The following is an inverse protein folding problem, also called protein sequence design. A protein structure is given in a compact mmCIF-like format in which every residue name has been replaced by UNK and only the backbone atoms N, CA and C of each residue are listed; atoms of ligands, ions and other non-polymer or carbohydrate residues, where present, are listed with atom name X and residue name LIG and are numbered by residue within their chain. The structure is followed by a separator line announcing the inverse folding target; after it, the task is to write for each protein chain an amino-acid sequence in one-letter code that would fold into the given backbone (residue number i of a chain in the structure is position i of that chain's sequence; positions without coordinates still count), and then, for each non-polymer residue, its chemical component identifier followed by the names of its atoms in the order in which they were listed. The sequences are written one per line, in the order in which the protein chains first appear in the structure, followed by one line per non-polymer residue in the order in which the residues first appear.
data_IF_140547015959
#
_entry.id   IF_140547015959
#
_cell.length_a   1.000
_cell.length_b   1.000
_cell.length_c   1.000
_cell.angle_alpha   90.00
_cell.angle_beta   90.00
_cell.angle_gamma   90.00
#
_symmetry.space_group_name_H-M   'P 1'
#
loop_
_entity.id
_entity.type
_entity.pdbx_description
1 polymer ?
#
# COMPACT_ATOMS: atom_id res chain seq x y z
N UNK A 1 -10.95 15.08 -7.40
CA UNK A 1 -9.55 14.78 -8.41
C UNK A 1 -8.66 14.34 -7.93
N UNK A 2 -8.17 13.34 -8.55
CA UNK A 2 -6.28 13.16 -8.29
C UNK A 2 -5.40 13.91 -8.45
N UNK A 3 -4.11 14.08 -7.69
CA UNK A 3 -3.07 14.97 -8.10
C UNK A 3 -1.89 14.18 -7.76
N UNK A 4 -0.57 14.53 -8.49
CA UNK A 4 1.12 14.18 -8.26
C UNK A 4 1.30 15.26 -8.26
N UNK A 5 2.20 15.83 -6.62
CA UNK A 5 3.01 17.09 -6.40
C UNK A 5 3.94 16.64 -6.41
N UNK A 6 4.82 16.74 -7.80
CA UNK A 6 5.96 16.08 -8.07
C UNK A 6 6.77 17.05 -7.53
N UNK A 7 7.34 18.12 -7.19
CA UNK A 7 8.10 18.65 -6.34
C UNK A 7 8.48 17.70 -4.76
N UNK A 8 7.39 17.26 -4.29
CA UNK A 8 7.83 16.81 -3.02
C UNK A 8 7.09 15.49 -3.27
N UNK A 9 6.81 15.21 -4.21
CA UNK A 9 6.83 13.48 -5.06
C UNK A 9 5.74 12.58 -3.68
N UNK A 10 4.35 13.59 -3.87
CA UNK A 10 3.09 12.81 -3.18
C UNK A 10 2.23 12.65 -4.06
N UNK A 11 1.57 11.53 -4.32
CA UNK A 11 -0.06 11.80 -5.06
C UNK A 11 -1.06 11.41 -4.40
N UNK A 12 -2.03 12.18 -4.12
CA UNK A 12 -3.12 12.20 -3.66
C UNK A 12 -4.21 11.58 -4.82
N UNK A 13 -4.75 10.01 -4.43
CA UNK A 13 -5.53 9.75 -4.99
C UNK A 13 -7.15 9.89 -4.51
N UNK A 14 -8.05 9.95 -5.41
CA UNK A 14 -9.18 10.70 -4.37
C UNK A 14 -10.68 10.08 -5.91
N UNK A 15 -11.94 9.25 -4.84
CA UNK A 15 -13.44 9.67 -5.98
C UNK A 15 -13.69 10.35 -6.10
N UNK A 16 -13.72 11.22 -4.74
CA UNK A 16 -14.85 12.80 -4.97
C UNK A 16 -13.35 13.72 -4.29
N UNK A 17 -13.80 15.12 -4.42
CA UNK A 17 -13.50 16.07 -3.25
C UNK A 17 -14.40 16.41 -2.70
N UNK A 18 -15.60 16.25 -2.90
CA UNK A 18 -17.34 17.13 -2.28
C UNK A 18 -17.16 16.71 -1.00
N UNK A 19 -17.36 15.51 -0.35
CA UNK A 19 -17.86 15.25 0.46
C UNK A 19 -16.61 14.29 1.08
N UNK A 20 -16.43 13.85 2.16
CA UNK A 20 -15.10 13.11 3.26
C UNK A 20 -15.93 11.89 2.79
N UNK A 21 -17.14 11.89 3.98
CA UNK A 21 -17.70 10.60 3.93
C UNK A 21 -18.21 9.75 2.73
N UNK A 22 -17.97 10.52 1.14
CA UNK A 22 -18.00 9.66 0.32
C UNK A 22 -17.07 9.61 -0.52
N UNK A 23 -16.02 9.66 -0.15
CA UNK A 23 -14.60 9.68 -0.87
C UNK A 23 -13.83 8.39 0.31
N UNK A 24 -13.12 7.63 -1.05
CA UNK A 24 -11.70 7.32 -0.79
C UNK A 24 -10.65 7.47 -1.64
N UNK A 25 -9.47 8.11 -0.10
CA UNK A 25 -8.23 8.50 -0.50
C UNK A 25 -7.07 7.39 -0.24
N UNK A 26 -6.49 7.63 -1.51
CA UNK A 26 -5.21 6.57 -0.81
C UNK A 26 -4.48 7.87 -1.26
N UNK A 27 -3.01 8.50 -0.48
CA UNK A 27 -2.13 8.87 -0.60
C UNK A 27 -1.31 8.12 -0.45
N UNK A 28 -0.21 8.23 -1.62
CA UNK A 28 1.06 7.69 -1.42
C UNK A 28 2.71 8.92 -1.36
N UNK A 29 3.23 8.40 -0.60
CA UNK A 29 4.55 9.05 -0.75
C UNK A 29 5.78 8.46 -1.35
N UNK A 30 6.64 9.06 -2.49
CA UNK A 30 7.96 8.52 -2.71
C UNK A 30 8.34 10.12 -3.23
N UNK A 31 9.09 10.22 -2.60
CA UNK A 31 9.79 11.85 -2.82
C UNK A 31 11.30 11.96 -2.98
N UNK A 32 11.34 13.07 -3.79
CA UNK A 32 13.11 13.60 -3.82
C UNK A 32 13.70 14.74 -3.12
N UNK A 33 12.54 14.45 -1.98
CA UNK A 33 13.18 14.77 -0.67
C UNK A 33 13.33 13.86 0.34
N UNK A 34 14.38 13.82 0.93
CA UNK A 34 14.80 13.13 2.34
C UNK A 34 13.85 12.77 3.19
N UNK A 35 14.07 12.39 4.21
CA UNK A 35 12.93 11.85 5.54
C UNK A 35 13.67 13.11 6.62
N UNK A 36 14.50 13.72 6.53
CA UNK A 36 15.13 14.32 7.64
C UNK A 36 14.03 15.22 8.11
N UNK A 37 14.27 16.09 9.30
CA UNK A 37 13.34 16.80 9.86
C UNK A 37 12.02 16.26 10.26
N UNK A 38 10.90 17.24 9.98
CA UNK A 38 9.50 16.53 10.14
C UNK A 38 9.28 15.14 9.17
N UNK A 39 9.91 14.77 8.04
CA UNK A 39 9.66 13.80 7.18
C UNK A 39 9.56 12.61 7.68
N UNK A 40 9.12 11.89 8.47
CA UNK A 40 9.11 10.14 9.20
C UNK A 40 8.48 9.24 7.88
N UNK A 41 7.66 9.40 6.70
CA UNK A 41 7.34 8.46 6.20
C UNK A 41 8.39 8.38 5.18
N UNK A 42 8.67 6.81 4.79
CA UNK A 42 9.17 6.09 4.05
C UNK A 42 9.45 6.16 2.68
N UNK A 43 9.91 5.99 1.57
CA UNK A 43 9.78 6.35 0.36
C UNK A 43 8.23 4.87 0.11
N UNK A 44 7.66 4.89 -1.01
CA UNK A 44 6.67 3.80 -1.39
C UNK A 44 5.90 3.81 -0.08
N UNK A 45 5.67 4.48 0.91
CA UNK A 45 4.71 4.44 1.90
C UNK A 45 3.17 4.78 1.28
N UNK A 46 1.85 4.30 2.13
CA UNK A 46 1.34 4.73 2.02
C UNK A 46 0.03 4.94 2.74
N UNK A 47 -1.10 6.07 2.38
CA UNK A 47 -2.24 5.77 3.71
C UNK A 47 -3.63 5.57 3.09
N UNK A 48 -4.40 5.01 3.53
CA UNK A 48 -5.87 4.80 3.16
C UNK A 48 -6.78 5.86 4.18
N UNK A 49 -7.42 6.11 3.50
CA UNK A 49 -8.98 6.90 3.88
C UNK A 49 -10.26 6.64 3.24
N UNK A 50 -10.99 6.24 3.61
CA UNK A 50 -12.60 5.99 3.26
C UNK A 50 -13.94 6.61 3.67
N UNK A 51 -15.11 7.12 3.22
CA UNK A 51 -16.14 6.88 4.03
C UNK A 51 -15.78 7.70 5.12
N UNK A 52 -15.09 8.41 5.61
CA UNK A 52 -14.62 9.31 6.63
C UNK A 52 -13.62 9.18 7.75
N UNK A 53 -12.90 7.81 7.08
CA UNK A 53 -12.66 6.88 8.34
C UNK A 53 -11.53 6.47 8.04
N UNK A 54 -10.18 6.83 8.78
CA UNK A 54 -8.89 6.68 8.06
C UNK A 54 -8.73 5.07 8.94
N UNK A 55 -8.77 4.37 7.67
CA UNK A 55 -8.75 2.91 7.54
C UNK A 55 -6.66 2.36 7.59
N UNK A 56 -5.65 2.85 6.95
CA UNK A 56 -4.39 2.51 6.87
C UNK A 56 -3.81 3.69 7.31
N UNK A 57 -3.24 4.11 8.46
CA UNK A 57 -2.38 5.24 8.72
C UNK A 57 -1.22 4.68 8.82
N UNK A 58 -0.30 5.53 9.19
CA UNK A 58 1.22 5.54 9.52
C UNK A 58 1.51 6.05 10.94
N UNK A 59 2.54 5.91 11.56
CA UNK A 59 2.37 6.59 12.55
C UNK A 59 3.09 7.63 12.45
N UNK A 60 1.81 8.84 13.13
CA UNK A 60 2.15 10.45 13.23
C UNK A 60 2.15 10.83 14.24
N UNK A 61 2.39 10.28 15.46
CA UNK A 61 2.91 10.65 16.64
C UNK A 61 4.47 10.57 17.33
N UNK A 62 4.49 11.59 18.22
CA UNK A 62 5.68 11.96 18.56
C UNK A 62 5.45 12.71 19.61
N UNK A 63 6.09 12.01 20.86
CA UNK A 63 6.32 12.69 22.20
C UNK A 63 7.35 13.48 22.07
N UNK A 64 8.75 13.79 22.69
CA UNK A 64 9.53 14.52 22.72
C UNK A 64 10.79 14.36 21.30
N UNK A 65 10.97 15.60 21.00
CA UNK A 65 12.09 15.11 19.56
C UNK A 65 13.65 14.56 20.51
N UNK A 66 13.93 13.53 19.47
CA UNK A 66 15.10 12.56 19.76
C UNK A 66 14.78 11.66 20.73
N UNK A 67 13.54 11.29 21.02
CA UNK A 67 13.28 10.33 22.37
C UNK A 67 13.60 8.75 21.57
N UNK A 68 13.56 7.77 22.62
CA UNK A 68 13.51 6.42 22.02
C UNK A 68 12.66 6.17 21.09
N UNK A 69 11.25 6.67 21.57
CA UNK A 69 9.88 6.21 20.82
C UNK A 69 10.33 6.76 19.53
N UNK A 70 10.70 8.22 19.31
CA UNK A 70 10.73 9.02 18.06
C UNK A 70 11.81 8.63 16.87
N UNK A 71 13.19 8.38 17.86
CA UNK A 71 14.52 8.26 17.13
C UNK A 71 14.36 6.52 16.30
N UNK A 72 13.66 5.87 17.44
CA UNK A 72 13.46 4.10 16.94
C UNK A 72 12.19 3.61 16.84
N UNK A 73 11.28 3.95 16.72
CA UNK A 73 9.63 4.02 15.93
C UNK A 73 9.64 4.94 15.21
N UNK A 74 9.27 6.12 15.31
CA UNK A 74 8.24 7.24 14.66
C UNK A 74 9.36 7.07 13.13
N UNK A 75 10.85 7.11 13.45
CA UNK A 75 11.57 6.91 12.19
C UNK A 75 11.48 5.96 11.51
N UNK A 76 11.24 4.58 12.10
CA UNK A 76 11.29 3.17 11.23
C UNK A 76 10.10 3.18 10.11
N UNK A 77 11.31 2.21 9.37
CA UNK A 77 9.96 2.12 8.31
C UNK A 77 9.35 1.11 8.43
N UNK A 78 9.18 0.28 9.52
CA UNK A 78 8.67 -0.57 10.69
C UNK A 78 7.29 0.28 11.43
N UNK A 79 7.19 1.61 11.26
CA UNK A 79 5.89 1.86 11.95
C UNK A 79 4.87 2.76 11.03
N UNK A 80 5.41 2.21 9.61
CA UNK A 80 4.59 2.81 8.26
C UNK A 80 4.19 1.51 7.23
N UNK A 81 3.33 2.05 6.98
CA UNK A 81 2.35 1.07 5.80
C UNK A 81 3.47 0.93 4.29
N UNK A 82 4.59 0.23 4.56
CA UNK A 82 5.53 0.49 3.96
C UNK A 82 6.37 -1.44 3.64
N UNK A 83 7.40 -1.40 2.75
CA UNK A 83 8.36 -2.69 2.44
C UNK A 83 9.18 -3.05 3.99
N UNK A 84 9.55 -3.78 4.45
CA UNK A 84 10.64 -4.24 5.21
C UNK A 84 11.36 -5.32 3.87
N UNK A 85 13.33 -5.61 4.07
CA UNK A 85 13.74 -6.23 3.84
C UNK A 85 14.76 -7.18 4.73
N UNK A 86 14.92 -8.09 4.99
CA UNK A 86 15.34 -9.10 6.48
C UNK A 86 14.79 -8.54 7.48
N UNK A 87 13.61 -7.90 7.76
CA UNK A 87 13.14 -7.69 9.01
C UNK A 87 14.09 -5.74 9.25
N UNK A 88 14.13 -5.27 7.78
CA UNK A 88 15.17 -4.15 7.98
C UNK A 88 14.88 -2.83 7.22
N UNK A 89 14.35 -1.76 7.50
CA UNK A 89 13.51 -0.55 6.62
C UNK A 89 14.65 0.06 5.89
N UNK A 90 14.12 1.35 5.53
CA UNK A 90 14.47 2.54 4.38
C UNK A 90 15.81 3.01 5.74
N UNK A 91 16.57 3.89 5.23
CA UNK A 91 17.34 4.85 5.66
C UNK A 91 16.63 5.52 6.65
N UNK A 92 16.81 6.03 7.59
CA UNK A 92 16.17 6.83 8.78
C UNK A 92 16.83 8.16 8.68
N UNK A 93 15.75 8.93 9.02
CA UNK A 93 16.59 10.17 9.17
C UNK A 93 17.65 11.57 8.26
N UNK A 94 17.42 10.81 6.99
CA UNK A 94 18.26 11.08 6.09
C UNK A 94 17.91 12.65 4.87
N UNK A 95 18.77 13.64 4.86
CA UNK A 95 18.22 14.39 3.83
C UNK A 95 18.12 14.12 2.65
N UNK A 96 18.86 12.53 2.59
CA UNK A 96 18.61 11.78 0.96
C UNK A 96 17.86 12.00 0.18
N UNK A 97 17.79 12.25 -1.52
CA UNK A 97 16.61 11.98 -1.66
C UNK A 97 16.64 10.76 -2.83
N UNK A 98 15.84 10.01 -1.60
CA UNK A 98 16.10 8.49 -2.01
C UNK A 98 15.00 7.71 -2.61
N UNK A 99 13.60 8.47 -2.99
CA UNK A 99 12.71 8.39 -3.91
C UNK A 99 12.08 9.10 -5.23
N UNK A 100 11.13 8.74 -5.41
CA UNK A 100 10.68 9.70 -6.49
C UNK A 100 9.38 8.87 -7.34
N UNK A 101 7.81 9.89 -7.42
CA UNK A 101 6.72 9.52 -8.32
C UNK A 101 7.94 9.02 -9.60
N UNK A 102 7.40 8.03 -10.51
CA UNK A 102 8.10 7.92 -11.83
C UNK A 102 7.09 7.86 -12.58
N UNK A 103 6.26 7.50 -12.83
CA UNK A 103 5.29 8.02 -13.91
C UNK A 103 3.79 7.64 -12.84
N UNK A 104 2.93 8.36 -13.92
CA UNK A 104 1.45 8.36 -13.10
C UNK A 104 0.38 8.57 -14.45
N UNK A 105 -0.80 8.39 -14.41
CA UNK A 105 -1.99 8.35 -15.43
C UNK A 105 -2.95 8.05 -14.50
N UNK A 106 -4.32 9.69 -14.54
CA UNK A 106 -4.73 9.96 -13.85
C UNK A 106 -6.42 10.32 -14.70
N UNK A 107 -7.00 9.17 -14.57
CA UNK A 107 -8.43 9.40 -15.41
C UNK A 107 -9.71 9.27 -15.25
N UNK A 108 -10.84 9.85 -15.32
CA UNK A 108 -12.20 9.68 -14.74
C UNK A 108 -12.49 8.37 -14.14
N UNK A 109 -12.99 7.94 -12.99
CA UNK A 109 -12.96 6.81 -12.56
C UNK A 109 -11.82 5.84 -12.47
N UNK A 110 -10.36 6.01 -12.74
CA UNK A 110 -9.32 4.86 -12.68
C UNK A 110 -8.34 5.88 -12.79
N UNK A 111 -6.69 5.69 -11.92
CA UNK A 111 -6.14 5.99 -11.59
C UNK A 111 -4.78 4.94 -12.03
N UNK A 112 -3.18 5.37 -11.76
CA UNK A 112 -1.88 4.38 -11.97
C UNK A 112 -1.21 5.24 -11.42
N UNK A 113 -0.52 4.96 -10.55
CA UNK A 113 0.77 5.73 -10.15
C UNK A 113 1.97 4.40 -9.79
N UNK A 114 3.19 5.03 -10.03
CA UNK A 114 4.09 4.59 -9.97
C UNK A 114 5.22 5.02 -8.88
N UNK A 115 5.75 4.30 -7.38
CA UNK A 115 6.32 5.04 -6.54
C UNK A 115 7.70 4.18 -6.69
N UNK A 116 9.20 4.98 -6.94
CA UNK A 116 10.57 4.06 -6.71
C UNK A 116 11.36 4.43 -5.32
N UNK A 117 11.81 3.80 -4.99
CA UNK A 117 12.26 3.66 -3.87
C UNK A 117 13.33 2.44 -3.19
N UNK A 118 13.94 2.09 -4.13
CA UNK A 118 15.26 1.32 -4.26
C UNK A 118 16.59 1.86 -3.26
N UNK A 119 16.97 2.60 -3.73
CA UNK A 119 17.88 3.41 -3.19
C UNK A 119 17.65 4.06 -1.63
N UNK A 120 16.64 3.88 -1.09
CA UNK A 120 16.34 3.96 0.19
C UNK A 120 16.62 2.78 0.96
N UNK A 121 16.92 1.52 0.16
CA UNK A 121 17.44 0.39 1.04
C UNK A 121 18.32 0.21 1.05
N UNK A 122 19.66 1.31 0.47
CA UNK A 122 20.84 1.72 0.64
C UNK A 122 21.83 0.07 0.41
N UNK A 123 21.67 -0.02 -1.27
CA UNK A 123 21.95 -1.22 -1.41
C UNK A 123 21.50 -2.38 -1.26
N UNK A 124 20.48 -3.12 -0.62
CA UNK A 124 19.86 -3.72 -0.44
C UNK A 124 18.98 -4.64 -1.22
N UNK A 125 18.33 -3.57 -1.83
CA UNK A 125 17.59 -3.38 -2.94
C UNK A 125 18.08 -2.60 -4.24
N UNK A 126 17.65 -3.97 -5.59
CA UNK A 126 18.47 -3.02 -7.07
C UNK A 126 16.93 -2.16 -7.48
N UNK A 127 15.45 -2.61 -7.63
CA UNK A 127 14.57 -2.52 -7.62
C UNK A 127 13.22 -2.52 -6.60
N UNK A 128 12.75 -1.23 -6.57
CA UNK A 128 11.74 -1.55 -5.59
C UNK A 128 10.44 -0.41 -6.19
N UNK A 129 9.75 -0.77 -7.26
CA UNK A 129 8.64 -0.34 -8.16
C UNK A 129 7.24 -0.51 -7.00
N UNK A 130 6.53 0.90 -6.53
CA UNK A 130 5.14 0.63 -6.01
C UNK A 130 4.27 1.01 -7.32
N UNK A 131 3.73 0.53 -7.48
CA UNK A 131 2.62 0.67 -9.22
C UNK A 131 1.00 0.63 -8.09
N UNK A 132 0.38 1.85 -7.79
CA UNK A 132 -0.95 1.77 -7.49
C UNK A 132 -1.76 1.99 -8.78
N UNK A 133 -2.56 1.21 -8.74
CA UNK A 133 -3.90 1.12 -9.96
C UNK A 133 -5.07 1.65 -8.70
N UNK A 134 -5.96 2.27 -8.85
CA UNK A 134 -7.25 2.78 -8.19
C UNK A 134 -8.40 3.07 -9.29
N UNK A 135 -8.76 1.71 -9.23
CA UNK A 135 -11.05 1.54 -9.84
C UNK A 135 -11.40 2.20 -8.61
N UNK A 136 -12.29 3.30 -9.21
CA UNK A 136 -12.78 4.27 -8.17
C UNK A 136 -14.78 3.61 -8.42
N UNK A 137 -15.12 3.90 -6.67
CA UNK A 137 -14.28 3.72 -5.26
C UNK A 137 -13.66 2.45 -4.94
N UNK A 138 -13.93 1.34 -5.49
CA UNK A 138 -14.18 0.20 -5.05
C UNK A 138 -12.84 -0.63 -4.31
N UNK A 139 -11.99 -0.75 -5.55
CA UNK A 139 -10.70 -1.12 -5.33
C UNK A 139 -9.32 -0.54 -5.45
N UNK A 140 -8.38 -0.65 -4.44
CA UNK A 140 -7.04 -0.11 -4.63
C UNK A 140 -6.29 -1.65 -5.06
N UNK A 141 -5.15 -1.58 -6.25
CA UNK A 141 -4.60 -2.76 -6.37
C UNK A 141 -3.14 -1.86 -6.14
N UNK A 142 -2.04 -2.19 -5.07
CA UNK A 142 -0.40 -2.09 -4.74
C UNK A 142 0.01 -3.45 -5.60
N UNK A 143 0.78 -2.94 -6.35
CA UNK A 143 1.57 -3.96 -6.64
C UNK A 143 3.21 -4.04 -6.80
N UNK A 144 3.95 -4.58 -6.31
CA UNK A 144 5.53 -4.40 -5.57
C UNK A 144 6.03 -4.86 -6.69
N UNK A 145 6.95 -4.49 -7.57
CA UNK A 145 7.77 -4.99 -7.89
C UNK A 145 9.16 -5.23 -7.11
N UNK A 146 9.61 -5.77 -6.29
CA UNK A 146 10.96 -5.33 -6.00
C UNK A 146 12.17 -6.82 -6.40
N UNK A 147 13.21 -6.02 -6.69
CA UNK A 147 14.69 -6.84 -6.81
C UNK A 147 15.78 -6.80 -5.82
N UNK A 148 15.84 -7.67 -4.39
CA UNK A 148 16.84 -7.73 -4.18
C UNK A 148 18.55 -7.58 -4.88
N UNK A 149 19.40 -7.15 -3.94
CA UNK A 149 20.77 -7.42 -3.84
C UNK A 149 21.58 -9.19 -4.22
N UNK A 150 20.48 -9.86 -2.94
CA UNK A 150 20.63 -11.22 -2.15
C UNK A 150 19.62 -11.48 -2.08
N UNK A 151 19.62 -12.81 -2.01
CA UNK A 151 17.55 -13.92 -1.72
C UNK A 151 17.54 -13.13 -0.44
N UNK A 152 16.38 -12.37 -0.18
CA UNK A 152 16.16 -11.85 0.97
C UNK A 152 14.44 -12.51 1.53
N UNK A 153 14.00 -11.97 2.52
CA UNK A 153 12.48 -12.39 3.27
C UNK A 153 12.34 -10.69 3.09
N UNK A 154 10.77 -10.75 2.63
CA UNK A 154 10.08 -9.25 1.76
C UNK A 154 8.75 -9.38 3.11
N UNK A 155 8.78 -8.01 3.97
CA UNK A 155 7.56 -7.74 4.49
C UNK A 155 6.33 -6.48 4.61
N UNK A 156 5.62 -7.30 3.88
CA UNK A 156 5.00 -5.67 3.73
C UNK A 156 3.79 -5.43 5.15
N UNK A 157 4.04 -4.46 5.73
CA UNK A 157 3.62 -3.43 6.95
C UNK A 157 2.05 -3.09 6.36
N UNK A 158 0.53 -3.17 7.20
CA UNK A 158 -0.12 -2.78 7.50
C UNK A 158 -0.30 -2.21 8.98
N UNK A 159 -1.20 -1.03 8.75
CA UNK A 159 -1.38 -0.23 10.30
C UNK A 159 -2.87 0.16 10.34
N UNK A 160 -3.31 0.03 11.04
CA UNK A 160 -4.64 0.36 11.32
C UNK A 160 -4.70 1.20 12.53
N UNK A 161 -6.16 1.62 12.96
CA UNK A 161 -6.68 2.17 14.36
C UNK A 161 -7.71 1.45 14.88
N UNK A 162 -7.69 -0.12 14.52
CA UNK A 162 -8.35 -1.15 15.22
C UNK A 162 -7.55 -2.45 14.68
N UNK A 163 -8.31 -3.34 15.60
CA UNK A 163 -7.59 -4.78 15.23
C UNK A 163 -8.10 -5.31 14.59
N UNK A 164 -7.05 -6.32 13.06
CA UNK A 164 -7.77 -6.75 11.99
C UNK A 164 -8.03 -7.62 12.72
N UNK A 165 -8.62 -8.48 11.94
CA UNK A 165 -9.09 -9.74 11.86
C UNK A 165 -7.99 -10.70 11.05
N UNK A 166 -7.46 -11.55 11.05
CA UNK A 166 -6.42 -12.19 10.93
C UNK A 166 -7.10 -13.58 9.91
N UNK A 167 -7.04 -13.88 8.81
CA UNK A 167 -7.15 -14.92 7.94
C UNK A 167 -6.38 -15.54 7.34
N UNK A 168 -5.34 -15.69 7.76
CA UNK A 168 -3.90 -16.17 7.35
C UNK A 168 -4.11 -17.36 6.58
N UNK A 169 -4.62 -18.02 6.32
CA UNK A 169 -5.11 -19.33 5.44
C UNK A 169 -5.59 -19.19 4.28
N UNK A 170 -6.41 -18.02 3.89
CA UNK A 170 -7.15 -17.49 3.15
C UNK A 170 -6.61 -16.29 2.72
N UNK A 171 -4.96 -16.04 3.13
CA UNK A 171 -4.16 -14.73 2.62
C UNK A 171 -4.72 -13.31 3.24
N UNK A 172 -5.82 -13.03 3.54
CA UNK A 172 -6.83 -12.34 3.96
C UNK A 172 -6.93 -11.31 5.53
N UNK A 173 -7.01 -9.83 5.37
CA UNK A 173 -7.24 -9.07 6.45
C UNK A 173 -8.28 -8.64 6.13
N UNK A 174 -9.12 -8.60 7.32
CA UNK A 174 -10.21 -7.60 7.72
C UNK A 174 -10.55 -6.39 8.51
N UNK A 175 -10.58 -5.42 8.56
CA UNK A 175 -10.22 -3.88 9.41
C UNK A 175 -11.99 -3.52 9.16
N UNK A 176 -12.60 -2.95 10.72
CA UNK A 176 -13.66 -2.17 10.71
C UNK A 176 -13.44 -1.09 11.41
N UNK A 177 -13.89 0.16 10.99
CA UNK A 177 -13.80 1.30 11.73
C UNK A 177 -14.98 1.94 11.44
N UNK A 178 -16.07 2.67 12.62
CA UNK A 178 -17.05 3.40 12.87
C UNK A 178 -17.89 3.34 11.53
N UNK A 179 -18.06 3.70 10.35
CA UNK A 179 -18.48 3.89 9.09
C UNK A 179 -18.08 3.11 8.24
N UNK A 180 -16.41 2.79 8.02
CA UNK A 180 -16.26 1.91 6.93
C UNK A 180 -15.72 0.87 7.23
N UNK A 181 -15.09 0.00 6.62
CA UNK A 181 -14.34 -1.31 6.81
C UNK A 181 -13.30 -1.53 5.47
N UNK A 182 -12.43 -2.45 5.61
CA UNK A 182 -11.20 -2.66 4.65
C UNK A 182 -11.45 -4.34 4.76
N UNK A 183 -11.57 -4.57 2.96
CA UNK A 183 -11.11 -6.07 3.31
C UNK A 183 -9.65 -5.82 1.95
N UNK A 184 -8.93 -6.79 2.62
CA UNK A 184 -7.47 -6.77 2.09
C UNK A 184 -7.01 -8.10 1.55
N UNK A 185 -6.78 -8.65 0.66
CA UNK A 185 -5.81 -10.11 0.06
C UNK A 185 -5.11 -9.78 -0.33
N UNK A 186 -3.98 -10.71 0.13
CA UNK A 186 -2.73 -11.04 -0.77
C UNK A 186 -2.13 -12.11 -1.78
N UNK A 187 -1.76 -11.49 -2.69
CA UNK A 187 -1.67 -12.32 -3.69
C UNK A 187 0.06 -12.01 -4.27
N UNK A 188 0.55 -13.10 -3.76
CA UNK A 188 2.12 -13.12 -3.56
C UNK A 188 2.44 -14.90 -4.48
N UNK A 189 3.96 -14.93 -4.44
CA UNK A 189 4.93 -16.27 -5.31
C UNK A 189 4.24 -17.06 -4.40
N UNK A 190 3.90 -17.38 -3.24
CA UNK A 190 3.95 -17.94 -1.58
C UNK A 190 2.60 -17.83 -0.76
N UNK A 191 2.32 -18.43 0.19
CA UNK A 191 1.83 -18.00 1.13
C UNK A 191 2.75 -17.52 1.80
N UNK A 192 2.40 -16.13 2.57
CA UNK A 192 2.61 -15.27 3.38
C UNK A 192 2.43 -15.61 5.17
N UNK A 193 3.65 -15.58 5.90
CA UNK A 193 3.23 -15.69 7.37
C UNK A 193 2.45 -14.05 7.52
N UNK A 194 1.25 -14.49 8.26
CA UNK A 194 1.06 -13.15 9.19
C UNK A 194 0.96 -12.90 10.57
N UNK A 195 1.86 -11.40 11.00
CA UNK A 195 1.86 -11.01 12.48
C UNK A 195 1.29 -9.98 13.12
N UNK A 196 0.60 -9.99 13.92
CA UNK A 196 -0.04 -9.11 14.19
C UNK A 196 0.02 -8.72 15.69
N UNK A 197 0.69 -7.31 16.00
CA UNK A 197 0.67 -6.79 17.59
C UNK A 197 0.32 -5.57 17.60
N UNK A 198 -0.12 -4.93 18.61
CA UNK A 198 -0.63 -3.63 18.64
C UNK A 198 0.41 -2.56 19.58
N UNK A 199 0.57 -1.65 20.09
CA UNK A 199 0.60 -0.43 20.33
C UNK A 199 2.32 -0.23 20.08
N UNK A 200 3.54 0.42 20.26
CA UNK A 200 4.27 0.82 20.42
C UNK A 200 5.96 0.18 21.10
N UNK A 201 7.33 0.22 19.93
CA UNK A 201 7.95 -0.58 20.63
C UNK A 201 9.47 0.58 19.96
N UNK A 202 9.85 1.26 20.99
CA UNK A 202 9.34 1.49 22.07
C UNK A 202 8.64 2.18 22.66
N UNK A 203 8.16 2.11 24.27
CA UNK A 203 6.53 3.25 24.30
C UNK A 203 7.56 4.62 23.89
N UNK A 204 6.18 5.51 23.93
CA UNK A 204 6.02 7.15 23.83
C UNK A 204 6.29 6.90 25.22
N UNK A 205 7.42 8.60 25.85
CA UNK A 205 7.59 8.92 26.90
C UNK A 205 5.76 9.41 27.71
N UNK A 206 5.36 8.46 28.69
CA UNK A 206 4.36 8.94 29.01
C UNK A 206 4.63 10.36 30.19
N UNK A 207 5.62 10.31 31.11
CA UNK A 207 5.87 11.19 32.10
C UNK A 207 6.28 12.65 31.15
N UNK A 208 6.74 12.71 30.45
CA UNK A 208 7.07 13.71 29.71
C UNK A 208 6.04 14.08 29.01
N UNK A 209 4.61 13.13 28.41
CA UNK A 209 3.49 13.63 28.34
C UNK A 209 2.42 14.04 29.19
N UNK A 210 2.73 14.00 30.40
CA UNK A 210 2.20 14.24 31.42
C UNK A 210 0.88 13.65 31.78
N UNK A 211 1.09 11.89 31.76
CA UNK A 211 -0.01 10.68 31.56
C UNK A 211 -0.91 10.68 30.71
N UNK A 212 -0.76 11.33 29.68
CA UNK A 212 -1.11 11.10 28.23
C UNK A 212 -0.76 9.66 27.25
N UNK A 213 -1.80 9.20 27.03
CA UNK A 213 -1.07 8.43 25.70
C UNK A 213 -1.34 8.36 24.52
N UNK A 214 -1.40 8.04 23.18
CA UNK A 214 -1.17 8.12 21.75
C UNK A 214 -2.64 6.87 21.89
N UNK A 215 -3.50 7.18 20.90
CA UNK A 215 -4.35 6.29 20.36
C UNK A 215 -3.47 4.91 20.31
N UNK A 216 -3.76 3.52 20.35
CA UNK A 216 -2.87 2.32 20.19
C UNK A 216 -3.31 2.10 18.99
N UNK A 217 -2.13 2.15 17.75
CA UNK A 217 -2.23 1.40 16.78
C UNK A 217 -2.39 -0.03 16.19
N UNK A 218 -2.54 -0.40 15.76
CA UNK A 218 -2.71 -2.29 15.41
C UNK A 218 -1.74 -2.38 14.37
N UNK A 219 -0.80 -3.61 14.21
CA UNK A 219 0.14 -3.61 13.34
C UNK A 219 0.14 -5.13 12.55
N UNK A 220 -0.07 -5.12 11.24
CA UNK A 220 0.25 -6.76 10.63
C UNK A 220 1.67 -6.77 9.55
N UNK A 221 2.16 -7.55 9.66
CA UNK A 221 3.41 -7.71 9.03
C UNK A 221 3.34 -8.97 8.39
N UNK A 222 2.56 -9.03 6.76
CA UNK A 222 2.92 -10.18 6.09
C UNK A 222 4.25 -10.53 5.12
N UNK A 223 4.49 -11.91 5.54
CA UNK A 223 6.06 -12.08 5.16
C UNK A 223 5.99 -12.93 4.62
N UNK A 224 7.35 -13.27 3.38
CA UNK A 224 7.21 -14.34 2.69
C UNK A 224 8.03 -15.21 3.62
N UNK A 225 8.17 -16.77 3.54
CA UNK A 225 9.00 -17.28 3.81
C UNK A 225 10.02 -17.95 3.77
N UNK A 226 10.37 -18.15 2.31
CA UNK A 226 11.54 -18.29 1.52
C UNK A 226 12.13 -17.12 1.11
N UNK A 227 13.47 -17.35 1.37
CA UNK A 227 14.35 -16.31 0.71
C UNK A 227 14.36 -15.89 -1.07
N UNK A 228 14.03 -14.97 -1.28
CA UNK A 228 13.42 -14.56 -2.86
C UNK A 228 14.81 -13.61 -3.14
N UNK A 229 15.12 -13.61 -4.64
CA UNK A 229 16.10 -12.67 -4.92
C UNK A 229 14.95 -11.63 -5.57
N UNK A 230 13.62 -12.01 -6.17
CA UNK A 230 12.80 -11.09 -6.97
C UNK A 230 11.30 -11.83 -6.29
N UNK A 231 10.51 -10.55 -6.48
CA UNK A 231 8.61 -10.76 -5.83
C UNK A 231 8.17 -9.66 -6.48
N UNK A 232 7.05 -9.82 -7.14
CA UNK A 232 6.11 -9.61 -7.93
C UNK A 232 4.57 -10.08 -6.83
N UNK A 233 4.06 -9.01 -5.73
CA UNK A 233 2.92 -9.33 -4.66
C UNK A 233 1.97 -8.11 -4.50
N UNK A 234 0.79 -8.46 -5.05
CA UNK A 234 -0.48 -7.45 -4.91
C UNK A 234 -1.04 -7.48 -3.48
N UNK A 235 -1.11 -6.17 -2.90
CA UNK A 235 -2.08 -5.88 -1.81
C UNK A 235 -3.65 -5.12 -2.46
N UNK A 236 -4.63 -6.10 -2.43
CA UNK A 236 -5.77 -5.61 -2.87
C UNK A 236 -6.35 -4.80 -1.76
N UNK A 237 -7.07 -3.68 -2.25
CA UNK A 237 -7.64 -2.94 -1.06
C UNK A 237 -8.81 -3.09 -1.42
N UNK A 238 -9.77 -3.27 -0.26
CA UNK A 238 -11.17 -3.22 -0.94
C UNK A 238 -12.17 -2.45 -0.04
N UNK A 239 -11.98 -0.86 0.18
CA UNK A 239 -12.95 -0.32 1.08
C UNK A 239 -14.33 -0.38 0.94
N UNK A 240 -14.92 -0.38 1.85
CA UNK A 240 -16.51 -0.62 1.86
C UNK A 240 -17.53 0.26 3.38
N UNK A 241 -18.55 0.74 3.21
CA UNK A 241 -19.38 1.42 4.06
C UNK A 241 -19.60 0.51 4.89
N UNK A 242 -20.11 0.47 6.03
CA UNK A 242 -20.32 0.19 7.19
C UNK A 242 -21.80 -0.72 6.88
N UNK A 243 -21.60 -2.33 6.97
CA UNK A 243 -22.94 -2.52 6.05
C UNK A 243 -23.41 -3.09 5.47
N UNK A 244 -22.38 -2.45 4.17
CA UNK A 244 -22.00 -3.27 3.02
C UNK A 244 -20.62 -3.81 2.47
N UNK A 245 -20.49 -4.53 3.12
CA UNK A 245 -18.85 -5.48 3.33
C UNK A 245 -19.33 -6.00 2.09
N UNK A 246 -18.22 -6.08 1.03
CA UNK A 246 -18.18 -7.26 -0.48
C UNK A 246 -18.36 -8.52 0.32
N UNK A 247 -18.63 -9.15 -0.82
CA UNK A 247 -18.01 -10.63 -0.86
C UNK A 247 -16.66 -11.09 -0.53
N UNK A 248 -15.97 -11.69 0.01
CA UNK A 248 -14.50 -11.99 0.02
C UNK A 248 -13.91 -12.81 -1.29
N UNK A 249 -15.01 -13.54 -1.98
CA UNK A 249 -14.39 -14.15 -3.51
C UNK A 249 -13.68 -13.16 -4.15
N UNK A 250 -12.31 -13.69 -4.34
CA UNK A 250 -11.95 -12.41 -5.38
C UNK A 250 -11.46 -13.72 -6.02
N UNK A 251 -11.61 -13.77 -7.63
CA UNK A 251 -10.86 -14.83 -8.51
C UNK A 251 -9.75 -14.12 -8.82
N UNK A 252 -8.44 -14.95 -9.01
CA UNK A 252 -7.07 -14.90 -9.51
C UNK A 252 -6.68 -15.44 -10.76
N UNK A 253 -6.65 -15.43 -11.92
CA UNK A 253 -6.11 -15.63 -12.49
C UNK A 253 -4.59 -15.36 -12.78
N UNK A 254 -3.66 -16.08 -13.44
CA UNK A 254 -1.99 -15.74 -13.84
C UNK A 254 -1.90 -16.64 -14.28
N UNK A 255 -0.70 -15.90 -15.32
CA UNK A 255 0.35 -16.77 -16.27
C UNK A 255 1.65 -15.97 -16.52
N UNK A 256 2.78 -16.27 -17.07
CA UNK A 256 3.93 -15.95 -17.32
C UNK A 256 3.86 -13.86 -17.83
N UNK A 257 2.70 -13.87 -17.73
CA UNK A 257 2.56 -12.47 -18.75
C UNK A 257 1.95 -11.21 -17.98
N UNK A 258 0.93 -11.97 -16.78
CA UNK A 258 0.10 -11.29 -16.36
C UNK A 258 -0.58 -11.57 -14.92
N UNK A 259 -1.60 -10.85 -14.29
CA UNK A 259 -2.20 -11.72 -13.30
C UNK A 259 -3.65 -10.53 -13.79
N UNK A 260 -4.85 -11.18 -13.56
CA UNK A 260 -6.18 -11.02 -13.76
C UNK A 260 -6.89 -11.23 -12.57
N UNK A 261 -7.56 -9.98 -12.01
CA UNK A 261 -8.38 -10.27 -10.79
C UNK A 261 -9.69 -9.84 -11.13
N UNK A 262 -11.09 -10.50 -10.58
CA UNK A 262 -11.85 -10.77 -10.96
C UNK A 262 -12.98 -10.42 -9.61
N UNK A 263 -13.47 -9.14 -9.49
CA UNK A 263 -14.12 -9.31 -8.28
C UNK A 263 -15.50 -8.09 -8.19
N UNK A 264 -16.22 -8.30 -7.68
CA UNK A 264 -17.60 -7.27 -7.32
C UNK A 264 -17.55 -6.06 -6.52
N UNK A 265 -17.84 -5.12 -6.99
CA UNK A 265 -17.92 -3.80 -6.37
C UNK A 265 -19.11 -4.12 -5.10
N UNK A 266 -19.64 -3.29 -3.92
CA UNK A 266 -20.50 -3.62 -3.15
C UNK A 266 -22.20 -3.90 -3.38
N UNK A 267 -22.16 -2.78 -4.93
CA UNK A 267 -23.48 -2.96 -5.60
C UNK A 267 -23.26 -3.95 -6.51
N UNK A 268 -22.83 -5.01 -6.58
CA UNK A 268 -22.84 -6.22 -7.36
C UNK A 268 -22.05 -5.64 -8.89
N UNK A 269 -22.04 -4.50 -8.65
CA UNK A 269 -21.00 -3.93 -10.28
C UNK A 269 -20.16 -4.98 -10.45
N UNK A 270 -19.61 -5.59 -11.60
CA UNK A 270 -18.52 -6.47 -12.04
C UNK A 270 -17.23 -5.53 -12.54
N UNK A 271 -16.22 -5.74 -11.84
CA UNK A 271 -14.37 -5.13 -11.74
C UNK A 271 -13.96 -6.39 -11.93
N UNK A 272 -12.98 -5.96 -12.98
CA UNK A 272 -11.40 -6.47 -13.44
C UNK A 272 -10.08 -5.52 -13.18
N UNK A 273 -9.71 -6.10 -13.01
CA UNK A 273 -8.52 -5.57 -13.05
C UNK A 273 -6.84 -6.62 -13.79
N UNK A 274 -6.58 -6.29 -14.81
CA UNK A 274 -5.70 -6.96 -15.74
C UNK A 274 -4.19 -6.33 -15.14
N UNK A 275 -3.19 -6.34 -14.53
CA UNK A 275 -1.86 -6.34 -14.49
C UNK A 275 -0.49 -7.02 -15.13
N UNK A 276 -0.08 -6.49 -16.15
CA UNK A 276 0.94 -6.65 -17.08
C UNK A 276 2.21 -7.35 -16.02
N UNK A 277 2.80 -8.53 -15.87
CA UNK A 277 4.31 -8.87 -14.99
C UNK A 277 5.36 -8.15 -15.43
N UNK A 278 6.26 -7.38 -14.56
CA UNK A 278 7.56 -6.83 -14.58
C UNK A 278 8.37 -7.36 -15.96
N UNK A 279 9.06 -6.38 -17.04
CA UNK A 279 9.47 -6.68 -17.96
C UNK A 279 8.87 -7.61 -19.28
N UNK A 280 7.61 -7.84 -19.31
CA UNK A 280 7.00 -8.35 -20.46
C UNK A 280 6.04 -6.95 -21.07
N UNK A 281 6.86 -7.29 -22.42
CA UNK A 281 6.23 -6.15 -22.98
C UNK A 281 4.67 -6.09 -23.44
N UNK A 282 4.21 -7.53 -23.61
CA UNK A 282 2.57 -7.75 -24.04
C UNK A 282 2.10 -8.75 -22.61
N UNK A 283 1.06 -8.57 -22.40
CA UNK A 283 0.22 -9.11 -21.61
C UNK A 283 -1.13 -10.24 -22.32
N UNK A 284 -1.06 -11.33 -22.02
CA UNK A 284 -2.45 -11.78 -22.81
C UNK A 284 -2.86 -12.56 -21.56
N UNK A 285 -4.31 -12.19 -21.29
CA UNK A 285 -5.08 -13.40 -19.69
C UNK A 285 -6.54 -13.28 -19.80
N UNK A 286 -7.12 -14.13 -19.53
CA UNK A 286 -8.79 -14.00 -19.85
C UNK A 286 -9.38 -13.28 -20.92
N UNK A 287 -8.60 -13.82 -22.16
CA UNK A 287 -9.83 -13.20 -23.17
C UNK A 287 -8.95 -11.51 -23.74
N UNK A 288 -7.88 -11.22 -22.45
CA UNK A 288 -7.19 -9.51 -22.99
C UNK A 288 -6.09 -9.35 -23.46
N UNK A 289 -5.74 -8.83 -24.27
CA UNK A 289 -4.16 -8.55 -24.51
C UNK A 289 -4.15 -7.05 -24.79
N UNK A 290 -2.79 -6.78 -23.82
CA UNK A 290 -2.80 -5.03 -23.66
C UNK A 290 -1.29 -5.50 -23.35
N UNK A 291 -0.65 -3.50 -23.48
CA UNK A 291 0.89 -2.97 -23.37
C UNK A 291 1.28 -2.46 -22.95
N UNK A 292 -0.27 -1.94 -21.93
CA UNK A 292 -0.30 -0.74 -20.57
C UNK A 292 0.03 -1.68 -19.55
N UNK A 293 0.46 -0.98 -18.32
CA UNK A 293 0.80 -1.84 -17.24
C UNK A 293 -0.35 -2.14 -16.67
N UNK A 294 -1.59 -1.77 -16.43
CA UNK A 294 -2.65 -2.71 -16.23
C UNK A 294 -3.89 -1.86 -17.56
N UNK A 295 -5.24 -2.83 -17.00
CA UNK A 295 -6.18 -2.55 -17.54
C UNK A 295 -7.26 -2.87 -16.77
N UNK A 296 -8.36 -1.81 -16.61
CA UNK A 296 -9.55 -2.11 -15.18
C UNK A 296 -10.84 -2.18 -16.12
N UNK A 297 -11.98 -2.66 -15.30
CA UNK A 297 -13.00 -2.28 -16.35
C UNK A 297 -13.59 -2.13 -15.19
N UNK A 298 -14.83 -1.54 -14.66
CA UNK A 298 -16.04 -1.58 -14.00
C UNK A 298 -17.31 -1.65 -14.54
N UNK A 299 -18.14 -2.64 -14.64
CA UNK A 299 -19.29 -2.57 -15.51
C UNK A 299 -18.88 -2.40 -16.58
N UNK A 300 -19.66 -1.39 -17.60
CA UNK A 300 -19.31 -1.38 -18.90
C UNK A 300 -18.01 -0.50 -19.42
N UNK A 301 -17.34 0.24 -18.18
CA UNK A 301 -16.84 1.13 -18.55
C UNK A 301 -15.05 0.53 -18.40
N UNK A 302 -14.11 0.79 -19.19
CA UNK A 302 -12.75 0.25 -19.37
C UNK A 302 -11.66 1.34 -19.40
N UNK A 303 -10.57 1.14 -18.74
CA UNK A 303 -9.59 1.94 -18.73
C UNK A 303 -7.92 1.12 -18.99
N UNK A 304 -7.48 2.06 -19.69
CA UNK A 304 -6.01 1.03 -20.41
C UNK A 304 -5.02 2.35 -19.45
N UNK A 305 -4.37 1.50 -18.43
CA UNK A 305 -3.50 2.32 -17.59
C UNK A 305 -1.97 2.41 -17.87
N UNK A 306 -1.55 3.60 -18.27
CA UNK A 306 0.05 3.53 -17.75
C UNK A 306 0.85 2.84 -18.69
N UNK A 307 0.62 4.20 -20.04
CA UNK A 307 1.78 3.46 -21.50
C UNK A 307 3.08 3.67 -20.57
N UNK A 308 4.05 2.34 -20.97
CA UNK A 308 5.29 2.58 -21.32
C UNK A 308 5.79 3.86 -22.58
#
# INVERSE_FOLDING_TARGET
PSKVFRGIGVAVLNSTLLNSNDNVQLRLKASPFGRQSHGHDPHNSFTLNAYGEALLVNCVYRDWHGSPFHTRWCWSTQAHNALLVNGEGQKTHTADPLGRIVAWDLQDGADDVVGEAAAAYEGRLRRFLRHVVFVKPDVVVLADEVEAAQPSTFQWMLHGLSEFNVEEKAQRLRLERGKAGLLVHFIAPEPLRFRQWSGYDPEPDKAFMGGRTFPIQWHVEASTTTPRQEVWTLTVLRPYRQGQSPEPALQVEQNPTAILLRLSAPDGTPILVALRRPGVARAAIGGLSFTHRALAQRGGKEWRLGRE
#
